data_IF_417880916471
#
_entry.id   IF_417880916471
#
_cell.length_a   1.000
_cell.length_b   1.000
_cell.length_c   1.000
_cell.angle_alpha   90.00
_cell.angle_beta   90.00
_cell.angle_gamma   90.00
#
_symmetry.space_group_name_H-M   'P 1'
#
loop_
_entity.id
_entity.type
_entity.pdbx_description
1 polymer ?
#
# COMPACT_ATOMS: atom_id res chain seq x y z
N UNK A 1 28.71 77.08 32.48
CA UNK A 1 27.65 76.60 32.16
C UNK A 1 27.79 74.87 31.99
N UNK A 2 26.80 74.44 33.52
CA UNK A 2 27.09 72.87 33.48
C UNK A 2 25.52 72.48 33.10
N UNK A 3 26.28 71.38 32.22
CA UNK A 3 24.74 70.11 31.96
C UNK A 3 24.88 69.36 32.72
N UNK A 4 23.97 68.07 34.00
CA UNK A 4 24.32 67.33 34.11
C UNK A 4 23.40 66.65 33.39
N UNK A 5 23.71 65.04 32.97
CA UNK A 5 23.00 64.00 32.36
C UNK A 5 22.49 63.07 32.91
N UNK A 6 21.36 62.87 33.17
CA UNK A 6 20.73 61.74 33.92
C UNK A 6 21.08 60.43 33.45
N UNK A 7 21.86 59.27 33.91
CA UNK A 7 21.63 58.24 33.43
C UNK A 7 20.42 57.39 34.10
N UNK A 8 18.81 57.12 32.56
CA UNK A 8 18.30 56.10 32.77
C UNK A 8 18.68 54.66 33.12
N UNK A 9 18.48 54.12 34.43
CA UNK A 9 18.81 52.68 33.79
C UNK A 9 17.49 51.86 33.89
N UNK A 10 17.16 51.22 32.88
CA UNK A 10 16.29 50.19 32.79
C UNK A 10 16.32 49.08 33.20
N UNK A 11 15.90 48.51 34.06
CA UNK A 11 15.50 47.76 34.69
C UNK A 11 14.63 46.35 33.73
N UNK A 12 15.60 45.95 33.08
CA UNK A 12 14.71 44.35 32.27
C UNK A 12 13.86 43.33 33.07
N UNK A 13 12.72 43.37 33.36
CA UNK A 13 12.18 42.54 34.19
C UNK A 13 11.88 41.32 33.44
N UNK A 14 12.54 40.28 33.74
CA UNK A 14 12.06 39.23 33.29
C UNK A 14 10.67 38.36 33.92
N UNK A 15 9.88 37.89 33.15
CA UNK A 15 8.87 37.19 33.77
C UNK A 15 9.30 35.57 33.91
N UNK A 16 9.26 34.87 35.62
CA UNK A 16 9.55 33.85 36.03
C UNK A 16 8.92 32.60 34.98
N UNK A 17 9.62 31.79 34.62
CA UNK A 17 9.48 30.52 33.18
C UNK A 17 8.81 29.88 34.33
N UNK A 18 7.34 29.92 34.17
CA UNK A 18 6.65 28.81 34.68
C UNK A 18 6.42 27.20 34.05
N UNK A 19 7.12 26.69 33.50
CA UNK A 19 7.19 25.64 32.88
C UNK A 19 7.79 24.47 32.85
N UNK A 20 8.08 24.36 34.43
CA UNK A 20 8.87 23.24 35.06
C UNK A 20 7.48 22.15 35.64
N UNK A 21 7.28 21.75 35.21
CA UNK A 21 6.59 20.42 35.28
C UNK A 21 7.02 19.58 34.20
N UNK A 22 7.99 19.06 34.40
CA UNK A 22 8.22 17.47 33.69
C UNK A 22 7.15 16.47 34.30
N UNK A 23 6.35 16.37 33.36
CA UNK A 23 5.00 15.30 33.87
C UNK A 23 5.71 14.48 33.15
N UNK A 24 6.60 13.51 33.96
CA UNK A 24 6.79 12.00 33.61
C UNK A 24 5.36 11.49 32.92
N UNK A 25 5.96 11.46 31.34
CA UNK A 25 4.92 10.41 30.81
C UNK A 25 5.03 8.94 31.53
N UNK A 26 4.37 8.40 32.34
CA UNK A 26 4.52 6.90 32.14
C UNK A 26 3.88 6.79 31.12
N UNK A 27 4.76 6.33 30.27
CA UNK A 27 4.30 5.07 28.69
C UNK A 27 3.78 4.20 29.62
N UNK A 28 2.08 4.18 28.76
CA UNK A 28 1.85 3.13 29.02
C UNK A 28 1.86 2.00 28.44
N UNK A 29 2.71 0.47 28.87
CA UNK A 29 3.05 -0.26 27.75
C UNK A 29 1.48 -1.04 26.66
N UNK A 30 2.01 -0.42 25.69
CA UNK A 30 1.04 -0.43 24.73
C UNK A 30 0.34 -2.42 24.99
N UNK A 31 -0.74 -2.62 25.27
CA UNK A 31 -1.15 -3.87 25.34
C UNK A 31 -1.23 -3.76 24.07
N UNK A 32 -0.50 -4.31 22.87
CA UNK A 32 -0.70 -5.03 21.81
C UNK A 32 -2.15 -5.80 21.67
N UNK A 33 -3.30 -5.24 22.03
CA UNK A 33 -4.59 -6.34 21.50
C UNK A 33 -4.32 -7.18 20.77
N UNK A 34 -3.86 -8.31 20.76
CA UNK A 34 -3.83 -9.54 19.89
C UNK A 34 -5.49 -9.27 19.35
N UNK A 35 -5.39 -8.83 18.40
CA UNK A 35 -6.69 -8.73 17.34
C UNK A 35 -6.20 -10.27 17.03
N UNK A 36 -7.70 -10.85 18.25
CA UNK A 36 -7.55 -12.34 17.44
C UNK A 36 -8.42 -12.35 16.05
N UNK A 37 -7.00 -12.59 15.10
CA UNK A 37 -8.11 -12.43 13.51
C UNK A 37 -8.87 -13.41 13.62
N UNK A 38 -10.02 -12.84 13.57
CA UNK A 38 -11.07 -13.64 13.16
C UNK A 38 -10.60 -14.66 11.75
N UNK A 39 -10.96 -15.67 11.88
CA UNK A 39 -10.72 -16.89 10.89
C UNK A 39 -11.01 -16.50 9.84
N UNK A 40 -10.68 -15.83 8.99
CA UNK A 40 -11.25 -15.07 7.32
C UNK A 40 -11.31 -15.82 6.97
N UNK A 41 -12.78 -16.11 5.81
CA UNK A 41 -13.35 -17.02 5.32
C UNK A 41 -12.38 -17.11 4.13
N UNK A 42 -11.68 -18.40 4.10
CA UNK A 42 -10.90 -18.45 3.00
C UNK A 42 -9.52 -18.34 2.96
N UNK A 43 -8.68 -18.18 2.09
CA UNK A 43 -7.26 -18.33 2.12
C UNK A 43 -6.79 -16.89 3.02
N UNK A 44 -5.58 -17.18 4.03
CA UNK A 44 -5.17 -16.17 4.45
C UNK A 44 -4.33 -14.84 4.02
N UNK A 45 -4.23 -13.92 5.08
CA UNK A 45 -4.14 -12.33 3.64
C UNK A 45 -2.26 -12.42 2.85
N UNK A 46 -1.54 -13.34 4.28
CA UNK A 46 -0.40 -13.74 3.69
C UNK A 46 0.15 -14.77 2.47
N UNK A 47 -1.11 -15.70 2.28
CA UNK A 47 -0.64 -16.68 1.46
C UNK A 47 -1.03 -16.26 0.33
N UNK A 48 -2.22 -15.53 -0.20
CA UNK A 48 -2.72 -15.12 -1.07
C UNK A 48 -1.90 -14.28 -2.19
N UNK A 49 -1.52 -14.89 -3.36
CA UNK A 49 -0.97 -14.55 -4.21
C UNK A 49 -1.49 -13.57 -5.31
N UNK A 50 -1.19 -12.26 -5.66
CA UNK A 50 -1.33 -10.77 -6.58
C UNK A 50 -0.54 -11.10 -7.41
N UNK A 51 -0.93 -11.15 -8.72
CA UNK A 51 0.02 -10.81 -9.68
C UNK A 51 -0.57 -9.35 -10.60
N UNK A 52 0.65 -8.71 -10.24
CA UNK A 52 0.78 -7.38 -10.69
C UNK A 52 1.13 -6.66 -12.01
N UNK A 53 0.66 -6.51 -13.08
CA UNK A 53 1.13 -5.87 -14.17
C UNK A 53 1.47 -4.87 -14.38
N UNK A 54 3.16 -4.56 -14.52
CA UNK A 54 4.00 -3.25 -14.93
C UNK A 54 4.25 -3.20 -16.66
N UNK A 55 3.86 -1.84 -17.01
CA UNK A 55 4.63 -1.59 -17.75
C UNK A 55 5.18 -0.33 -17.75
N UNK A 56 6.58 -0.44 -18.74
CA UNK A 56 7.37 0.47 -19.28
C UNK A 56 6.72 1.08 -20.69
N UNK A 57 6.18 2.17 -20.32
CA UNK A 57 5.69 2.97 -22.11
C UNK A 57 6.58 3.62 -22.85
N UNK A 58 7.97 3.71 -22.34
CA UNK A 58 8.80 4.08 -23.44
C UNK A 58 9.17 2.95 -24.34
N UNK A 59 9.71 1.76 -23.60
CA UNK A 59 10.28 0.80 -24.33
C UNK A 59 9.14 -0.05 -24.61
N UNK A 60 8.13 -0.02 -24.33
CA UNK A 60 6.83 -1.25 -24.23
C UNK A 60 7.31 -2.28 -23.65
N UNK A 61 8.21 -2.87 -22.65
CA UNK A 61 8.68 -4.00 -21.84
C UNK A 61 7.57 -3.82 -20.93
N UNK A 62 6.97 -5.00 -20.71
CA UNK A 62 5.38 -5.24 -19.81
C UNK A 62 6.35 -6.49 -19.05
N UNK A 63 5.86 -6.54 -17.80
CA UNK A 63 6.42 -7.69 -17.01
C UNK A 63 5.31 -7.86 -16.19
N UNK A 64 4.76 -9.39 -15.41
CA UNK A 64 4.08 -9.99 -14.54
C UNK A 64 5.21 -9.94 -13.12
N UNK A 65 4.15 -9.30 -12.52
CA UNK A 65 4.93 -9.48 -11.02
C UNK A 65 4.39 -10.39 -10.05
N UNK A 66 4.79 -11.36 -9.32
CA UNK A 66 4.01 -11.83 -8.40
C UNK A 66 4.37 -11.40 -7.54
N UNK A 67 3.82 -11.00 -6.14
CA UNK A 67 3.89 -10.95 -4.92
C UNK A 67 2.16 -11.35 -3.70
N UNK A 68 3.29 -11.89 -2.74
CA UNK A 68 2.24 -11.57 -1.67
C UNK A 68 2.18 -10.30 -0.61
N UNK A 69 1.00 -10.32 -0.02
CA UNK A 69 0.73 -9.05 0.98
C UNK A 69 1.99 -8.61 1.91
N UNK A 70 2.37 -7.81 2.14
CA UNK A 70 3.40 -7.63 2.78
C UNK A 70 4.54 -7.36 2.09
N UNK A 71 4.83 -7.85 1.14
CA UNK A 71 6.15 -7.49 -0.06
C UNK A 71 6.26 -6.13 -0.48
N UNK A 72 7.29 -5.95 -0.60
CA UNK A 72 7.78 -4.68 -1.66
C UNK A 72 8.79 -5.31 -2.25
N UNK A 73 8.11 -4.94 -3.72
CA UNK A 73 9.49 -5.49 -4.89
C UNK A 73 9.97 -3.89 -6.13
N UNK A 74 10.87 -3.88 -5.85
CA UNK A 74 11.96 -3.05 -7.02
C UNK A 74 12.23 -3.87 -7.89
N UNK A 75 11.38 -2.98 -9.19
CA UNK A 75 11.56 -3.01 -10.76
C UNK A 75 12.33 -2.14 -11.31
N UNK A 76 13.73 -2.09 -11.74
CA UNK A 76 14.33 -1.18 -12.60
C UNK A 76 14.37 0.42 -11.52
N UNK A 77 13.27 1.28 -11.74
CA UNK A 77 12.83 2.77 -11.86
C UNK A 77 11.45 2.92 -10.75
N UNK A 78 10.46 1.64 -10.34
CA UNK A 78 9.63 1.50 -9.43
C UNK A 78 10.11 0.20 -8.86
N UNK A 79 8.67 1.12 -7.62
CA UNK A 79 9.22 0.08 -6.10
C UNK A 79 7.59 0.05 -5.92
N UNK A 80 7.20 -1.37 -6.42
CA UNK A 80 5.61 -1.67 -5.78
C UNK A 80 5.59 -2.05 -4.50
N UNK A 81 4.69 -1.73 -3.88
CA UNK A 81 4.30 -2.45 -2.31
C UNK A 81 2.70 -3.23 -1.89
N UNK A 82 2.64 -4.55 -2.03
CA UNK A 82 1.36 -4.91 -1.84
C UNK A 82 0.95 -4.87 -0.32
N UNK A 83 -0.11 -4.51 -0.10
CA UNK A 83 -0.53 -4.55 1.30
C UNK A 83 -1.73 -5.66 1.45
N UNK A 84 -2.34 -5.96 0.62
CA UNK A 84 -3.72 -6.04 0.86
C UNK A 84 -4.02 -6.98 -1.05
N UNK A 85 -4.63 -8.12 -0.66
CA UNK A 85 -5.25 -8.48 -1.96
C UNK A 85 -6.69 -9.63 -1.60
N UNK A 86 -7.74 -9.20 -1.90
CA UNK A 86 -9.44 -9.68 -1.87
C UNK A 86 -9.69 -10.24 -3.36
N UNK A 87 -10.45 -10.97 -3.19
CA UNK A 87 -11.70 -11.52 -4.04
C UNK A 87 -12.68 -11.97 -3.27
N UNK A 88 -13.94 -11.34 -4.23
CA UNK A 88 -15.48 -11.82 -3.71
C UNK A 88 -15.68 -13.06 -3.53
N UNK A 89 -16.49 -13.41 -2.25
CA UNK A 89 -16.74 -14.89 -2.89
C UNK A 89 -17.84 -15.46 -3.98
N UNK A 90 -17.30 -16.82 -4.33
CA UNK A 90 -17.85 -17.29 -5.78
C UNK A 90 -19.50 -17.14 -5.69
N UNK A 91 -19.67 -16.63 -4.52
CA UNK A 91 -21.46 -16.95 -4.25
C UNK A 91 -22.26 -15.36 -3.98
N UNK A 92 -21.14 -14.57 -3.93
CA UNK A 92 -21.31 -12.78 -3.96
C UNK A 92 -21.20 -12.35 -5.16
N UNK A 93 -22.25 -11.46 -5.76
CA UNK A 93 -22.54 -10.80 -6.79
C UNK A 93 -22.43 -9.44 -6.59
N UNK A 94 -21.63 -7.89 -7.16
CA UNK A 94 -20.75 -8.13 -8.47
C UNK A 94 -19.54 -9.28 -8.10
N UNK A 95 -18.91 -9.96 -8.67
CA UNK A 95 -17.43 -10.61 -9.00
C UNK A 95 -16.61 -9.29 -8.84
N UNK A 96 -15.61 -8.83 -7.69
CA UNK A 96 -14.68 -8.25 -8.05
C UNK A 96 -12.84 -8.81 -6.96
N UNK A 97 -12.42 -8.19 -7.65
CA UNK A 97 -11.31 -9.04 -7.37
C UNK A 97 -9.95 -7.09 -7.13
N UNK A 98 -9.56 -6.97 -6.14
CA UNK A 98 -9.09 -6.46 -5.71
C UNK A 98 -7.16 -6.29 -4.95
N UNK A 99 -6.68 -5.11 -4.70
CA UNK A 99 -5.31 -5.14 -4.49
C UNK A 99 -5.05 -4.01 -4.47
N UNK A 100 -4.58 -3.86 -2.84
CA UNK A 100 -4.43 -2.59 -2.66
C UNK A 100 -2.53 -2.59 -2.61
N UNK A 101 -1.74 -1.42 -3.11
CA UNK A 101 -0.76 -1.03 -3.82
C UNK A 101 -0.55 0.06 -3.71
N UNK A 102 0.96 0.44 -3.21
CA UNK A 102 1.66 1.37 -2.98
C UNK A 102 2.55 1.50 -4.37
N UNK A 103 2.73 2.69 -4.97
CA UNK A 103 3.72 2.42 -6.59
C UNK A 103 4.46 3.83 -5.86
N UNK A 104 6.12 4.03 -5.68
CA UNK A 104 7.04 4.66 -5.95
C UNK A 104 7.82 4.50 -7.42
N UNK A 105 8.35 6.19 -7.84
CA UNK A 105 9.18 5.83 -8.78
C UNK A 105 10.53 6.64 -8.54
N UNK A 106 11.64 6.17 -9.25
CA UNK A 106 12.79 7.32 -8.80
C UNK A 106 12.74 8.13 -10.12
N UNK A 107 12.53 9.37 -9.30
CA UNK A 107 12.96 10.41 -10.55
C UNK A 107 13.64 11.29 -9.14
N UNK A 108 14.24 12.40 -10.26
CA UNK A 108 14.88 13.61 -10.22
C UNK A 108 14.35 15.07 -10.69
N UNK A 109 13.99 16.25 -10.24
CA UNK A 109 13.48 16.76 -10.22
C UNK A 109 14.26 17.85 -11.90
N UNK A 110 15.35 18.17 -11.29
CA UNK A 110 16.47 18.83 -11.78
C UNK A 110 17.07 17.64 -12.24
N UNK A 111 17.95 18.15 -13.79
CA UNK A 111 19.29 17.19 -14.12
C UNK A 111 20.32 17.22 -13.23
N UNK A 112 20.84 18.51 -12.06
CA UNK A 112 21.92 18.06 -11.24
C UNK A 112 20.90 17.89 -9.71
N UNK A 113 19.67 17.66 -9.81
CA UNK A 113 19.43 16.83 -8.55
C UNK A 113 19.64 15.06 -8.63
N UNK A 114 19.69 14.59 -7.25
CA UNK A 114 19.72 13.17 -6.53
C UNK A 114 18.06 13.00 -7.39
N UNK A 115 18.78 11.65 -7.88
CA UNK A 115 17.13 10.52 -7.50
C UNK A 115 16.73 10.43 -6.47
N UNK A 116 15.45 10.55 -6.13
CA UNK A 116 14.43 10.21 -5.11
C UNK A 116 13.51 9.02 -5.53
N UNK A 117 13.08 8.59 -4.39
CA UNK A 117 11.83 8.04 -4.49
C UNK A 117 10.36 8.74 -4.49
N UNK A 118 9.19 8.91 -5.50
CA UNK A 118 8.33 9.96 -4.94
C UNK A 118 7.31 8.77 -5.08
N UNK A 119 6.20 8.94 -4.07
CA UNK A 119 5.14 8.03 -4.11
C UNK A 119 4.04 8.46 -5.14
N UNK A 120 3.88 8.08 -6.42
CA UNK A 120 2.92 8.38 -7.16
C UNK A 120 1.62 7.56 -7.52
N UNK A 121 1.42 6.55 -6.47
CA UNK A 121 0.13 5.77 -6.19
C UNK A 121 0.26 5.53 -4.97
N UNK A 122 -1.41 5.41 -4.21
CA UNK A 122 -1.73 4.44 -3.38
C UNK A 122 -2.72 4.61 -3.10
N UNK A 123 -3.79 2.91 -3.30
CA UNK A 123 -4.96 2.82 -3.51
C UNK A 123 -5.18 1.03 -4.26
N UNK A 124 -6.88 1.32 -4.23
CA UNK A 124 -6.71 -0.03 -4.40
C UNK A 124 -6.71 -0.43 -5.97
N UNK A 125 -6.30 -0.94 -7.19
CA UNK A 125 -6.39 -1.42 -7.67
C UNK A 125 -7.40 -2.79 -7.99
N UNK A 126 -8.43 -2.87 -9.32
CA UNK A 126 -9.19 -3.96 -9.73
C UNK A 126 -9.35 -4.47 -10.88
N UNK A 127 -9.27 -5.84 -11.04
CA UNK A 127 -9.03 -6.93 -12.15
C UNK A 127 -10.40 -5.97 -13.33
N UNK A 128 -11.81 -6.86 -12.79
CA UNK A 128 -12.64 -6.42 -13.48
C UNK A 128 -13.18 -4.64 -13.75
N UNK A 129 -12.67 -3.79 -12.74
CA UNK A 129 -12.70 -2.32 -13.15
C UNK A 129 -11.72 -1.56 -13.11
N UNK A 130 -10.27 -2.02 -13.95
CA UNK A 130 -8.72 -1.53 -14.41
C UNK A 130 -9.06 0.28 -14.11
N UNK A 131 -9.72 0.75 -14.91
CA UNK A 131 -9.95 2.29 -14.83
C UNK A 131 -10.72 3.40 -13.48
N UNK A 132 -11.32 2.69 -12.94
CA UNK A 132 -11.61 3.05 -11.58
C UNK A 132 -11.04 3.59 -10.82
N UNK A 133 -9.62 3.26 -10.58
CA UNK A 133 -8.19 3.85 -10.15
C UNK A 133 -7.23 3.51 -10.86
N UNK A 134 -6.27 4.53 -11.70
CA UNK A 134 -5.42 3.85 -12.38
C UNK A 134 -4.04 4.74 -11.78
N UNK A 135 -2.66 4.57 -12.31
CA UNK A 135 -1.69 4.45 -11.84
C UNK A 135 -1.16 5.98 -12.72
N UNK A 136 -1.68 6.99 -12.51
CA UNK A 136 -1.36 8.01 -13.29
C UNK A 136 0.25 8.69 -13.52
N UNK A 137 1.15 7.60 -13.93
CA UNK A 137 2.51 7.95 -14.60
C UNK A 137 2.83 7.65 -16.14
N UNK A 138 3.90 9.34 -16.19
CA UNK A 138 3.86 9.72 -17.74
C UNK A 138 4.66 8.15 -18.57
N UNK A 139 5.59 7.26 -17.69
CA UNK A 139 6.02 6.38 -18.01
C UNK A 139 5.92 4.75 -18.07
N UNK A 140 5.19 4.52 -16.59
CA UNK A 140 4.86 3.50 -15.61
C UNK A 140 3.29 3.93 -16.23
N UNK A 141 2.90 2.03 -16.26
CA UNK A 141 1.40 1.89 -15.87
C UNK A 141 1.65 0.48 -15.35
N UNK A 142 0.86 0.54 -13.84
CA UNK A 142 0.59 -0.43 -12.91
C UNK A 142 -0.83 -1.21 -12.87
N UNK A 143 -1.22 -2.27 -13.15
CA UNK A 143 -2.39 -2.69 -13.05
C UNK A 143 -2.69 -3.99 -12.07
N UNK A 144 -3.86 -4.18 -11.40
CA UNK A 144 -4.06 -5.75 -11.34
C UNK A 144 -4.16 -6.75 -12.48
N UNK A 145 -3.71 -7.88 -11.93
CA UNK A 145 -4.11 -9.01 -13.28
C UNK A 145 -4.49 -10.07 -12.23
N UNK A 146 -4.54 -10.33 -11.29
CA UNK A 146 -4.99 -11.12 -10.55
C UNK A 146 -4.87 -11.40 -8.64
N UNK A 147 -5.85 -11.70 -8.56
CA UNK A 147 -5.24 -12.27 -6.91
C UNK A 147 -6.11 -13.79 -6.34
N UNK A 148 -4.74 -14.78 -6.70
CA UNK A 148 -4.78 -16.35 -5.96
C UNK A 148 -5.65 -16.42 -4.63
N UNK A 149 -6.56 -16.71 -4.35
CA UNK A 149 -7.16 -17.27 -3.01
C UNK A 149 -8.30 -18.16 -3.38
N UNK A 150 -8.24 -19.06 -2.25
CA UNK A 150 -9.20 -19.95 -2.25
C UNK A 150 -10.45 -19.76 -1.45
N UNK A 151 -11.60 -20.44 -1.28
CA UNK A 151 -12.81 -20.44 -0.53
C UNK A 151 -13.31 -22.05 -0.34
N UNK A 152 -13.12 -21.89 1.39
CA UNK A 152 -14.23 -22.97 1.72
C UNK A 152 -15.39 -23.57 0.61
N UNK A 153 -15.39 -24.83 0.23
CA UNK A 153 -15.94 -25.34 -0.92
C UNK A 153 -15.92 -24.84 -2.30
N UNK A 154 -14.81 -24.25 -2.85
CA UNK A 154 -14.30 -24.04 -3.84
C UNK A 154 -13.82 -25.16 -5.07
N UNK A 155 -13.00 -25.81 -4.04
CA UNK A 155 -12.78 -26.96 -4.43
C UNK A 155 -13.36 -28.45 -4.92
N UNK A 156 -14.73 -28.35 -3.93
CA UNK A 156 -16.32 -29.16 -4.50
C UNK A 156 -16.62 -29.14 -5.69
N UNK A 157 -16.59 -28.07 -6.18
CA UNK A 157 -17.12 -27.89 -7.11
C UNK A 157 -16.31 -28.13 -8.57
N UNK A 158 -14.67 -28.03 -8.41
CA UNK A 158 -14.06 -28.23 -9.60
C UNK A 158 -14.08 -29.72 -9.48
N UNK A 159 -14.41 -30.32 -9.22
CA UNK A 159 -13.72 -31.99 -9.52
C UNK A 159 -15.55 -32.48 -9.86
N UNK A 160 -16.64 -32.19 -9.54
CA UNK A 160 -17.66 -32.35 -10.08
C UNK A 160 -17.66 -32.15 -11.53
N UNK A 161 -17.70 -31.04 -12.00
CA UNK A 161 -17.36 -30.83 -13.75
C UNK A 161 -16.36 -31.60 -14.40
N UNK A 162 -15.38 -32.12 -13.90
CA UNK A 162 -14.17 -33.50 -14.71
C UNK A 162 -14.67 -34.54 -14.73
N UNK A 163 -16.02 -34.28 -14.61
CA UNK A 163 -16.56 -36.24 -14.50
C UNK A 163 -17.23 -36.99 -15.68
N UNK A 164 -18.12 -35.80 -16.17
CA UNK A 164 -18.68 -36.22 -16.98
C UNK A 164 -18.81 -35.96 -18.71
N UNK A 165 -17.46 -36.16 -19.18
CA UNK A 165 -17.15 -36.05 -20.56
C UNK A 165 -16.66 -37.59 -21.45
N UNK A 166 -16.79 -38.47 -20.21
CA UNK A 166 -15.89 -39.74 -20.81
C UNK A 166 -16.53 -40.80 -20.95
N UNK A 167 -18.02 -40.63 -21.27
CA UNK A 167 -18.91 -41.88 -21.67
C UNK A 167 -19.69 -41.72 -23.04
N UNK A 168 -19.48 -41.24 -24.31
CA UNK A 168 -20.39 -41.50 -25.18
C UNK A 168 -19.03 -41.46 -26.75
N UNK A 169 -18.67 -42.54 -27.03
CA UNK A 169 -18.00 -43.16 -28.34
C UNK A 169 -17.43 -44.69 -28.57
N UNK A 170 -18.92 -46.16 -28.34
CA UNK A 170 -18.63 -47.08 -29.08
C UNK A 170 -19.36 -47.26 -30.19
#
# INVERSE_FOLDING_TARGET
ASATGRSSTSAMFSPPNRYSRTAAWKRRPSQSSQVEATPGIGTPMEERLATIGLVNKRNNISRDIEMYPGESRRIDDVIIRLSACERTAPWESPQQTGAFVQVFVSQREDVDSEFRWNPVFSGWLFKESPSLNVVEHPIYDVWLKDCAMSFPGEEEAVSEDASEDDEEDN
#
